data_IF_836727516810
#
_entry.id   IF_836727516810
#
_cell.length_a   1.000
_cell.length_b   1.000
_cell.length_c   1.000
_cell.angle_alpha   90.00
_cell.angle_beta   90.00
_cell.angle_gamma   90.00
#
_symmetry.space_group_name_H-M   'P 1'
#
loop_
_entity.id
_entity.type
_entity.pdbx_description
1 polymer ?
#
# COMPACT_ATOMS: atom_id res chain seq x y z
N UNK A 1 1.87 -14.56 10.91
CA UNK A 1 3.13 -15.82 11.76
C UNK A 1 3.76 -14.72 13.15
N UNK A 2 4.12 -15.95 13.92
CA UNK A 2 4.89 -15.05 14.90
C UNK A 2 6.37 -15.62 14.72
N UNK A 3 7.24 -14.99 14.81
CA UNK A 3 8.66 -14.68 14.94
C UNK A 3 9.53 -14.62 16.27
N UNK A 4 10.45 -15.60 16.53
CA UNK A 4 11.54 -15.15 17.43
C UNK A 4 12.49 -14.00 17.14
N UNK A 5 12.47 -12.84 17.81
CA UNK A 5 13.40 -11.83 17.07
C UNK A 5 13.75 -10.88 19.08
N UNK A 6 14.66 -10.51 18.84
CA UNK A 6 15.34 -9.36 20.36
C UNK A 6 14.39 -8.43 20.68
N UNK A 7 13.50 -8.08 21.48
CA UNK A 7 13.41 -6.77 21.63
C UNK A 7 13.55 -5.90 23.18
N UNK A 8 13.31 -4.80 22.55
CA UNK A 8 13.52 -4.20 24.14
C UNK A 8 12.77 -3.58 25.10
N UNK A 9 12.14 -3.80 26.21
CA UNK A 9 11.14 -3.79 27.08
C UNK A 9 10.93 -2.50 27.59
N UNK A 10 10.22 -1.56 27.66
CA UNK A 10 10.42 -0.36 28.15
C UNK A 10 9.08 0.07 28.30
N UNK A 11 9.16 0.95 29.70
CA UNK A 11 7.90 1.49 29.88
C UNK A 11 7.19 2.84 29.02
N UNK A 12 5.73 2.28 29.11
CA UNK A 12 4.88 2.80 27.96
C UNK A 12 4.76 4.23 28.09
N UNK A 13 5.16 4.71 29.54
CA UNK A 13 5.00 6.57 29.44
C UNK A 13 6.21 6.85 28.32
N UNK A 14 7.42 6.58 28.07
CA UNK A 14 9.00 6.64 27.16
C UNK A 14 8.23 6.09 25.77
N UNK A 15 7.21 5.00 25.41
CA UNK A 15 7.29 4.42 24.56
C UNK A 15 7.47 5.07 23.10
N UNK A 16 7.02 6.44 22.76
CA UNK A 16 7.14 7.61 21.62
C UNK A 16 8.53 7.77 21.36
N UNK A 17 9.29 8.38 22.78
CA UNK A 17 10.88 8.20 22.82
C UNK A 17 11.56 7.29 22.25
N UNK A 18 11.87 6.08 22.64
CA UNK A 18 12.11 4.87 22.49
C UNK A 18 11.87 4.53 20.97
N UNK A 19 10.42 4.83 20.77
CA UNK A 19 10.33 4.37 19.44
C UNK A 19 11.08 5.80 17.57
N UNK A 20 11.07 6.48 18.50
CA UNK A 20 11.58 7.86 17.45
C UNK A 20 12.95 7.14 17.04
N UNK A 21 13.98 7.21 18.79
CA UNK A 21 15.54 6.82 19.22
C UNK A 21 15.44 5.20 17.94
N UNK A 22 14.89 4.22 18.09
CA UNK A 22 15.21 2.79 17.43
C UNK A 22 14.88 3.18 16.16
N UNK A 23 13.94 3.99 15.80
CA UNK A 23 13.48 4.14 13.92
C UNK A 23 14.96 5.51 13.47
N UNK A 24 15.39 6.65 14.25
CA UNK A 24 16.56 7.18 13.91
C UNK A 24 17.59 5.87 13.48
N UNK A 25 17.88 5.19 14.58
CA UNK A 25 19.64 4.61 14.51
C UNK A 25 19.52 3.46 13.79
N UNK A 26 18.24 3.01 13.17
CA UNK A 26 18.27 1.55 12.40
C UNK A 26 17.82 0.43 13.36
N UNK A 27 17.50 0.43 14.86
CA UNK A 27 17.86 -0.89 15.41
C UNK A 27 16.21 -1.42 15.71
N UNK A 28 15.35 -1.08 14.94
CA UNK A 28 14.02 -1.32 14.41
C UNK A 28 13.98 -2.39 13.88
N UNK A 29 13.26 -3.24 13.81
CA UNK A 29 12.68 -4.02 12.99
C UNK A 29 11.05 -3.48 12.06
N UNK A 30 11.21 -3.20 10.82
CA UNK A 30 9.90 -2.34 10.94
C UNK A 30 8.78 -3.57 10.78
N UNK A 31 8.73 -4.80 10.06
CA UNK A 31 8.03 -5.94 9.99
C UNK A 31 7.38 -6.57 11.08
N UNK A 32 7.68 -6.24 12.34
CA UNK A 32 7.45 -6.78 13.67
C UNK A 32 6.23 -5.55 14.67
N UNK A 33 5.21 -6.27 14.99
CA UNK A 33 4.15 -5.15 15.79
C UNK A 33 5.13 -5.56 16.96
N UNK A 34 5.11 -4.02 18.04
CA UNK A 34 5.64 -4.14 19.00
C UNK A 34 4.28 -4.52 19.71
N UNK A 35 4.83 -5.12 21.03
CA UNK A 35 3.72 -6.03 21.97
C UNK A 35 3.32 -5.52 22.96
N UNK A 36 1.89 -5.18 23.77
CA UNK A 36 2.11 -4.72 24.85
C UNK A 36 2.27 -5.55 25.87
N UNK A 37 2.94 -5.03 26.97
CA UNK A 37 3.12 -5.74 28.11
C UNK A 37 2.62 -5.20 29.50
N UNK A 38 1.57 -5.07 30.16
CA UNK A 38 1.18 -4.57 31.04
C UNK A 38 0.94 -2.59 30.55
N UNK A 39 2.39 -2.28 31.52
CA UNK A 39 2.96 -0.77 31.93
C UNK A 39 4.16 -0.52 30.95
N UNK A 40 4.41 -1.54 30.32
CA UNK A 40 5.47 -1.54 29.57
C UNK A 40 5.00 -1.76 27.59
N UNK A 41 5.51 -1.74 27.18
CA UNK A 41 6.32 -1.96 25.82
C UNK A 41 7.34 -2.95 25.41
N UNK A 42 7.26 -3.50 24.62
CA UNK A 42 8.13 -4.31 23.75
C UNK A 42 7.90 -4.42 22.31
N UNK A 43 9.41 -3.39 21.53
CA UNK A 43 9.81 -3.05 20.60
C UNK A 43 10.67 -4.27 19.99
N UNK A 44 10.58 -4.33 18.90
CA UNK A 44 11.52 -5.42 18.08
C UNK A 44 12.68 -4.75 17.78
N UNK A 45 13.87 -5.24 18.18
CA UNK A 45 14.89 -5.20 17.85
C UNK A 45 16.23 -5.92 17.07
N UNK A 46 16.70 -4.93 15.84
CA UNK A 46 17.75 -5.90 15.14
C UNK A 46 18.49 -6.54 16.06
N UNK A 47 18.92 -6.43 16.99
CA UNK A 47 20.63 -6.45 17.66
C UNK A 47 19.69 -6.97 19.27
N UNK A 48 20.49 -7.68 20.05
CA UNK A 48 20.62 -8.03 21.18
C UNK A 48 21.30 -7.01 22.07
N UNK A 49 21.59 -5.94 21.73
CA UNK A 49 22.26 -4.93 22.60
C UNK A 49 21.86 -3.72 21.71
N UNK A 50 21.73 -2.56 22.12
CA UNK A 50 21.30 -1.27 21.57
C UNK A 50 22.09 0.11 22.90
N UNK A 51 23.14 1.06 22.31
CA UNK A 51 23.25 2.01 22.99
C UNK A 51 22.45 2.93 23.37
N UNK A 52 21.65 3.48 24.16
CA UNK A 52 20.52 4.21 24.64
C UNK A 52 21.34 5.89 25.61
N UNK A 53 21.08 6.82 25.00
CA UNK A 53 21.04 7.54 25.73
C UNK A 53 20.81 8.34 26.95
N UNK A 54 21.67 8.65 27.74
CA UNK A 54 21.58 8.66 29.22
C UNK A 54 20.30 8.73 29.82
N UNK A 55 19.12 9.62 28.88
CA UNK A 55 17.70 10.15 29.40
C UNK A 55 16.72 8.49 29.55
N UNK A 56 17.21 8.08 28.20
CA UNK A 56 16.82 7.05 28.18
C UNK A 56 17.35 5.37 28.66
N UNK A 57 18.46 5.34 29.31
CA UNK A 57 19.31 4.63 29.98
C UNK A 57 18.98 4.71 31.29
N UNK A 58 18.35 5.08 32.13
CA UNK A 58 18.01 5.56 33.32
C UNK A 58 16.37 5.02 33.60
N UNK A 59 16.32 4.01 32.52
CA UNK A 59 14.78 3.73 32.71
C UNK A 59 15.05 1.79 33.30
N UNK A 60 13.82 1.43 33.57
CA UNK A 60 13.88 0.18 33.53
C UNK A 60 13.63 -0.50 32.18
N UNK A 61 14.72 -0.64 31.50
CA UNK A 61 14.51 -1.27 30.32
C UNK A 61 15.38 -2.48 30.12
N UNK A 62 14.82 -4.05 29.23
CA UNK A 62 15.31 -4.67 29.27
C UNK A 62 15.47 -5.44 27.92
N UNK A 63 16.23 -6.27 27.54
CA UNK A 63 16.32 -6.68 26.35
C UNK A 63 16.63 -7.87 26.51
N UNK A 64 15.47 -8.94 25.41
CA UNK A 64 15.18 -10.41 25.46
C UNK A 64 14.71 -10.47 24.12
N UNK A 65 14.66 -12.14 24.06
CA UNK A 65 14.04 -12.91 22.92
C UNK A 65 12.26 -12.77 23.36
N UNK A 66 11.53 -12.14 22.17
CA UNK A 66 10.61 -12.24 22.31
C UNK A 66 9.18 -13.04 21.26
N UNK A 67 8.33 -13.51 20.96
CA UNK A 67 7.85 -13.89 20.07
C UNK A 67 6.79 -12.54 19.55
N UNK A 68 6.95 -12.15 18.64
CA UNK A 68 5.92 -11.13 17.59
C UNK A 68 5.45 -11.43 16.53
N UNK A 69 4.24 -10.51 16.47
CA UNK A 69 3.53 -11.02 14.94
C UNK A 69 4.52 -9.96 13.85
N UNK A 70 4.51 -10.96 12.71
CA UNK A 70 4.85 -10.30 11.35
C UNK A 70 3.57 -9.21 11.51
N UNK A 71 3.98 -8.40 10.56
CA UNK A 71 3.21 -7.52 9.54
C UNK A 71 2.96 -8.90 8.45
N UNK A 72 1.66 -9.07 8.35
CA UNK A 72 1.84 -9.89 6.69
C UNK A 72 2.41 -8.98 5.65
N UNK A 73 3.33 -9.36 5.21
CA UNK A 73 3.64 -8.73 4.01
C UNK A 73 2.63 -8.44 3.04
N UNK A 74 2.07 -7.21 2.44
CA UNK A 74 1.25 -6.89 1.71
C UNK A 74 2.07 -7.00 0.23
N UNK A 75 1.75 -8.23 0.02
CA UNK A 75 1.80 -8.70 -1.60
C UNK A 75 1.45 -7.52 -2.66
N UNK A 76 2.64 -7.19 -3.33
CA UNK A 76 2.29 -6.24 -4.02
C UNK A 76 1.34 -6.95 -5.45
N UNK A 77 0.09 -6.02 -5.82
CA UNK A 77 -0.65 -6.34 -6.59
C UNK A 77 -0.52 -6.19 -7.80
N UNK A 78 -1.34 -7.63 -8.69
CA UNK A 78 -0.38 -7.23 -10.40
C UNK A 78 -0.53 -5.94 -10.95
N UNK A 79 0.62 -5.74 -11.57
CA UNK A 79 0.19 -4.36 -12.39
C UNK A 79 -1.01 -4.15 -13.44
N UNK A 80 -1.22 -2.98 -13.11
CA UNK A 80 -2.58 -2.64 -13.43
C UNK A 80 -2.37 -1.19 -14.01
N UNK A 81 -3.37 -0.31 -15.04
CA UNK A 81 -3.77 1.07 -14.51
C UNK A 81 -5.07 1.38 -14.13
N UNK A 82 -4.60 2.39 -13.42
CA UNK A 82 -5.93 2.78 -12.65
C UNK A 82 -6.67 3.97 -13.41
N UNK A 83 -8.10 4.11 -13.33
CA UNK A 83 -8.84 4.74 -13.93
C UNK A 83 -9.97 5.00 -13.32
N UNK A 84 -10.03 6.08 -12.70
CA UNK A 84 -11.01 6.15 -11.12
C UNK A 84 -11.12 5.55 -10.38
N UNK A 85 -12.31 4.40 -10.16
CA UNK A 85 -12.73 3.36 -9.59
C UNK A 85 -12.60 2.17 -10.29
N UNK A 86 -11.69 2.18 -11.38
CA UNK A 86 -11.57 0.97 -12.56
C UNK A 86 -9.89 0.98 -12.53
N UNK A 87 -9.47 -0.41 -12.22
CA UNK A 87 -8.06 -0.93 -12.42
C UNK A 87 -8.15 -2.12 -14.19
N UNK A 88 -7.68 -1.78 -14.61
CA UNK A 88 -7.14 -2.90 -16.20
C UNK A 88 -5.90 -3.41 -15.69
N UNK A 89 -5.99 -4.49 -15.99
CA UNK A 89 -5.11 -5.59 -15.58
C UNK A 89 -4.46 -6.10 -16.78
N UNK A 90 -3.37 -6.74 -17.09
CA UNK A 90 -3.07 -7.24 -18.92
C UNK A 90 -3.53 -8.90 -18.71
N UNK A 91 -3.15 -9.41 -17.34
CA UNK A 91 -3.53 -10.57 -17.45
C UNK A 91 -4.75 -11.36 -16.87
N UNK A 92 -5.30 -12.03 -17.49
CA UNK A 92 -6.44 -13.02 -17.10
C UNK A 92 -6.00 -13.64 -15.68
N UNK A 93 -6.12 -13.32 -14.70
CA UNK A 93 -6.12 -14.09 -13.14
C UNK A 93 -7.17 -13.17 -12.88
N UNK A 94 -8.22 -14.42 -12.30
CA UNK A 94 -9.74 -13.46 -11.02
C UNK A 94 -9.09 -13.49 -9.46
N UNK A 95 -7.94 -14.59 -9.17
CA UNK A 95 -7.77 -14.56 -7.81
C UNK A 95 -6.61 -13.16 -7.92
N UNK A 96 -6.12 -12.65 -8.82
CA UNK A 96 -5.34 -11.53 -8.36
C UNK A 96 -6.48 -10.18 -8.54
N UNK A 97 -7.33 -9.93 -9.38
CA UNK A 97 -8.12 -9.25 -9.43
C UNK A 97 -8.67 -9.17 -8.64
N UNK A 98 -9.13 -10.01 -7.45
CA UNK A 98 -10.10 -10.47 -6.44
C UNK A 98 -9.35 -9.69 -5.12
N UNK A 99 -8.14 -9.67 -5.11
CA UNK A 99 -7.27 -9.89 -4.02
C UNK A 99 -6.88 -8.23 -4.18
N UNK A 100 -6.46 -7.58 -5.42
CA UNK A 100 -6.47 -6.22 -5.79
C UNK A 100 -7.55 -5.04 -5.66
N UNK A 101 -8.93 -5.86 -5.68
CA UNK A 101 -10.54 -5.38 -4.92
C UNK A 101 -10.00 -5.32 -3.39
N UNK A 102 -9.67 -6.35 -3.16
CA UNK A 102 -9.74 -6.37 -1.60
C UNK A 102 -8.59 -5.26 -0.55
N UNK A 103 -7.58 -5.29 -1.52
CA UNK A 103 -6.39 -4.41 -0.62
C UNK A 103 -6.75 -3.03 -1.30
N UNK A 104 -7.72 -2.52 -1.97
CA UNK A 104 -7.43 -0.93 -2.18
C UNK A 104 -9.46 -0.72 -2.32
N UNK A 105 -9.84 -0.07 -1.43
CA UNK A 105 -11.33 0.30 -1.19
C UNK A 105 -11.74 1.34 -2.43
N UNK A 106 -10.73 1.91 -3.00
CA UNK A 106 -11.13 2.74 -3.97
C UNK A 106 -11.58 2.14 -5.45
N UNK A 107 -11.27 0.78 -5.38
CA UNK A 107 -11.28 0.19 -6.89
C UNK A 107 -12.91 -0.43 -6.61
N UNK A 108 -13.55 -0.30 -7.73
CA UNK A 108 -15.37 -0.76 -7.33
C UNK A 108 -15.32 -1.91 -8.31
N UNK A 109 -14.16 -2.12 -9.77
CA UNK A 109 -14.30 -2.84 -10.58
C UNK A 109 -12.58 -3.34 -11.26
N UNK A 110 -12.77 -4.31 -11.92
CA UNK A 110 -11.13 -5.15 -11.90
C UNK A 110 -11.64 -5.52 -13.52
N UNK A 111 -11.02 -4.73 -14.49
CA UNK A 111 -11.31 -5.42 -16.00
C UNK A 111 -9.81 -5.90 -16.26
N UNK A 112 -10.13 -7.32 -17.63
CA UNK A 112 -9.16 -7.71 -18.35
C UNK A 112 -8.93 -6.95 -19.76
N UNK A 113 -7.95 -6.88 -20.48
CA UNK A 113 -7.88 -5.97 -22.05
C UNK A 113 -7.72 -7.13 -22.53
N UNK A 114 -9.07 -7.90 -23.52
CA UNK A 114 -8.84 -8.72 -24.26
C UNK A 114 -8.50 -8.28 -25.49
N UNK A 115 -8.61 -7.07 -25.98
CA UNK A 115 -7.78 -6.61 -27.40
C UNK A 115 -6.84 -5.38 -27.26
N UNK A 116 -6.18 -5.50 -28.14
CA UNK A 116 -5.58 -3.76 -28.76
C UNK A 116 -5.98 -3.40 -28.96
N UNK A 117 -5.51 -1.72 -28.83
CA UNK A 117 -6.47 -0.73 -29.26
C UNK A 117 -6.91 -0.76 -31.03
N UNK A 118 -8.67 -0.64 -31.28
CA UNK A 118 -8.79 -0.80 -32.40
C UNK A 118 -10.02 0.40 -32.68
N UNK A 119 -9.80 0.45 -34.59
CA UNK A 119 -11.11 1.02 -35.17
C UNK A 119 -11.05 2.36 -34.90
N UNK A 120 -11.75 2.90 -35.40
CA UNK A 120 -11.90 4.81 -35.47
C UNK A 120 -12.01 5.57 -34.29
N UNK A 121 -13.26 4.65 -33.39
CA UNK A 121 -12.78 5.36 -32.26
C UNK A 121 -12.03 4.77 -31.51
N UNK A 122 -10.61 3.95 -31.09
CA UNK A 122 -9.57 3.73 -30.62
C UNK A 122 -10.27 2.41 -29.76
N UNK A 123 -11.13 2.16 -29.45
CA UNK A 123 -11.72 1.26 -28.16
C UNK A 123 -10.86 -0.07 -27.81
N UNK A 124 -10.88 -0.21 -26.87
CA UNK A 124 -10.17 -1.88 -26.20
C UNK A 124 -12.07 -2.63 -25.80
N UNK A 125 -11.79 -4.17 -25.82
CA UNK A 125 -12.60 -5.03 -25.33
C UNK A 125 -12.00 -5.27 -23.76
N UNK A 126 -13.10 -5.16 -23.01
CA UNK A 126 -13.26 -5.56 -21.87
C UNK A 126 -13.98 -6.56 -21.42
N UNK A 127 -13.55 -7.44 -20.66
CA UNK A 127 -14.16 -8.24 -19.43
C UNK A 127 -13.90 -7.70 -18.13
N UNK A 128 -15.10 -7.56 -17.19
CA UNK A 128 -14.86 -8.02 -15.65
C UNK A 128 -14.34 -9.36 -15.32
N UNK A 129 -13.22 -8.79 -14.37
CA UNK A 129 -12.48 -10.19 -13.43
C UNK A 129 -13.26 -10.07 -12.23
N UNK A 130 -14.04 -8.65 -11.80
CA UNK A 130 -13.44 -8.90 -10.30
C UNK A 130 -14.58 -7.53 -10.05
N UNK A 131 -15.57 -8.05 -8.71
CA UNK A 131 -16.45 -6.52 -8.45
C UNK A 131 -17.64 -6.27 -9.24
N UNK A 132 -18.17 -4.91 -9.50
CA UNK A 132 -19.15 -4.15 -10.07
C UNK A 132 -19.08 -4.94 -11.65
N UNK A 133 -20.14 -5.11 -12.13
CA UNK A 133 -20.08 -5.36 -13.57
C UNK A 133 -20.85 -4.08 -14.19
N UNK A 134 -19.21 -2.96 -14.55
CA UNK A 134 -19.43 -1.79 -15.39
C UNK A 134 -17.78 -1.57 -15.98
N UNK A 135 -17.89 -1.10 -17.12
CA UNK A 135 -16.80 -0.11 -17.69
C UNK A 135 -17.10 1.60 -17.05
N UNK A 136 -17.82 1.83 -16.60
CA UNK A 136 -17.96 3.85 -16.66
C UNK A 136 -17.27 3.78 -14.84
N UNK A 137 -16.95 4.87 -15.14
CA UNK A 137 -15.98 5.34 -14.43
C UNK A 137 -16.18 6.83 -14.10
N UNK A 138 -15.94 7.90 -12.55
CA UNK A 138 -15.77 8.69 -12.72
C UNK A 138 -14.28 9.15 -12.32
N UNK A 139 -13.63 9.77 -13.30
CA UNK A 139 -12.24 9.99 -13.01
C UNK A 139 -12.19 11.80 -12.68
N UNK A 140 -11.24 11.82 -11.82
CA UNK A 140 -10.67 13.39 -11.41
C UNK A 140 -8.95 13.29 -11.75
N UNK A 141 -9.31 14.40 -12.65
CA UNK A 141 -7.40 15.02 -13.23
C UNK A 141 -7.18 16.15 -12.58
N UNK A 142 -6.54 16.45 -11.81
CA UNK A 142 -6.32 18.23 -12.18
C UNK A 142 -7.26 18.99 -11.51
N UNK A 143 -8.16 18.47 -10.59
CA UNK A 143 -9.68 19.16 -10.06
C UNK A 143 -10.59 18.93 -11.36
N UNK A 144 -10.19 18.40 -12.22
CA UNK A 144 -11.63 18.35 -13.16
C UNK A 144 -11.97 17.00 -13.33
N UNK A 145 -13.51 16.78 -13.11
CA UNK A 145 -14.08 15.38 -12.92
C UNK A 145 -14.81 14.90 -14.21
N UNK A 146 -14.29 13.97 -14.84
CA UNK A 146 -14.73 13.08 -16.20
C UNK A 146 -15.55 12.20 -15.50
N UNK A 147 -16.89 12.09 -16.46
CA UNK A 147 -17.29 10.47 -16.14
C UNK A 147 -17.04 9.61 -17.75
N UNK A 148 -16.49 8.45 -17.00
CA UNK A 148 -15.89 7.94 -18.71
C UNK A 148 -16.48 6.57 -18.73
N UNK A 149 -16.62 5.96 -19.60
CA UNK A 149 -17.31 4.50 -20.24
C UNK A 149 -16.44 3.73 -21.39
N UNK A 150 -15.29 2.91 -20.53
CA UNK A 150 -14.40 2.36 -21.56
C UNK A 150 -14.35 1.87 -22.39
N UNK A 151 -15.37 1.14 -22.59
CA UNK A 151 -16.31 0.44 -23.36
C UNK A 151 -16.21 1.19 -25.03
N UNK A 152 -16.67 2.40 -24.49
CA UNK A 152 -16.98 2.96 -26.27
C UNK A 152 -15.99 4.20 -25.89
N UNK A 153 -15.22 4.77 -25.56
CA UNK A 153 -14.27 5.41 -25.86
C UNK A 153 -12.90 5.47 -24.98
N UNK A 154 -11.72 5.58 -25.73
CA UNK A 154 -10.38 5.84 -25.35
C UNK A 154 -9.97 6.65 -24.44
N UNK A 155 -9.42 5.74 -23.54
CA UNK A 155 -9.09 6.68 -22.11
C UNK A 155 -7.85 6.18 -22.19
N UNK A 156 -6.66 7.00 -21.43
CA UNK A 156 -5.31 6.84 -20.48
C UNK A 156 -4.93 7.92 -19.58
N UNK A 157 -5.24 7.59 -18.37
CA UNK A 157 -4.84 8.43 -17.51
C UNK A 157 -3.36 8.33 -17.22
N UNK A 158 -2.23 7.96 -18.00
CA UNK A 158 -1.01 8.16 -18.27
C UNK A 158 -0.71 9.37 -19.24
N UNK A 159 -1.79 9.88 -19.61
CA UNK A 159 -1.11 11.53 -20.65
C UNK A 159 -1.86 12.43 -19.73
N UNK A 160 -2.33 11.99 -18.60
CA UNK A 160 -2.36 13.29 -17.59
C UNK A 160 -1.32 14.50 -17.56
N UNK A 161 -0.02 14.18 -17.62
CA UNK A 161 0.79 15.29 -17.78
C UNK A 161 1.36 15.59 -19.16
N UNK A 162 1.22 15.12 -19.69
CA UNK A 162 1.15 15.92 -21.27
C UNK A 162 0.17 16.55 -21.53
N UNK A 163 -0.95 16.33 -21.13
CA UNK A 163 -2.52 17.27 -21.13
C UNK A 163 -2.22 18.47 -20.26
N UNK A 164 -1.21 18.26 -19.45
CA UNK A 164 -1.46 19.68 -18.21
C UNK A 164 0.03 20.34 -18.95
N UNK A 165 0.50 19.30 -19.98
CA UNK A 165 2.12 20.05 -20.70
C UNK A 165 1.80 21.18 -22.29
N UNK A 166 0.37 20.59 -22.52
CA UNK A 166 -0.02 21.56 -23.83
C UNK A 166 -0.99 22.39 -22.91
N UNK A 167 -1.41 22.31 -21.86
CA UNK A 167 -2.57 23.56 -21.51
C UNK A 167 -1.49 24.78 -20.95
N UNK A 168 -0.12 24.56 -20.21
CA UNK A 168 0.86 25.43 -20.37
C UNK A 168 1.37 26.09 -21.27
N UNK A 169 1.08 25.98 -22.54
CA UNK A 169 1.74 26.60 -23.59
C UNK A 169 0.51 27.25 -24.31
N UNK A 170 -0.58 27.62 -23.95
CA UNK A 170 -1.76 28.33 -23.84
C UNK A 170 -1.59 29.38 -22.78
#
# INVERSE_FOLDING_TARGET
>A
MTVSQWGIKVPKSKGESFRRYLLANGDWCPNLKPIPDGDYLVFPTVSESITLPDELADCDCDIKKYEFESRAAVREPARHELIGGIAIMQDDDVSEAEYLLKSRPSIHTVLHCESPVFGEYRIKKFRVLAGKETTRTSYIEYNNRFTIDLAVAYFSARLANERQRVLRLM
#
